data_IF_599535572679
#
_entry.id   IF_599535572679
#
_cell.length_a   1.000
_cell.length_b   1.000
_cell.length_c   1.000
_cell.angle_alpha   90.00
_cell.angle_beta   90.00
_cell.angle_gamma   90.00
#
_symmetry.space_group_name_H-M   'P 1'
#
loop_
_entity.id
_entity.type
_entity.pdbx_description
1 polymer ?
#
# COMPACT_ATOMS: atom_id res chain seq x y z
N UNK A 1 -4.14 -1.54 27.68
CA UNK A 1 -5.12 -0.16 27.59
C UNK A 1 -4.71 -0.63 25.84
N UNK A 2 -5.94 -1.58 25.52
CA UNK A 2 -5.95 -1.32 23.80
C UNK A 2 -6.70 -0.15 23.41
N UNK A 3 -6.08 -0.03 22.36
CA UNK A 3 -6.83 1.47 22.23
C UNK A 3 -6.99 1.41 20.85
N UNK A 4 -8.39 1.55 20.31
CA UNK A 4 -9.57 0.76 19.54
C UNK A 4 -8.58 1.82 17.92
N UNK A 5 -7.75 0.81 17.77
CA UNK A 5 -6.68 1.92 16.71
C UNK A 5 -7.94 2.03 15.27
N UNK A 6 -8.31 3.26 15.08
CA UNK A 6 -9.17 3.21 13.69
C UNK A 6 -8.12 3.56 12.65
N UNK A 7 -8.29 2.51 11.57
CA UNK A 7 -7.22 2.25 10.35
C UNK A 7 -8.19 2.98 9.44
N UNK A 8 -7.96 3.57 8.62
CA UNK A 8 -9.03 4.00 6.79
C UNK A 8 -8.22 3.28 6.12
N UNK A 9 -9.01 3.24 5.07
CA UNK A 9 -8.52 2.53 4.12
C UNK A 9 -9.42 3.25 2.79
N UNK A 10 -8.24 4.06 1.53
CA UNK A 10 -8.68 4.99 0.57
C UNK A 10 -8.19 4.24 -0.48
N UNK A 11 -8.77 4.70 -1.45
CA UNK A 11 -8.33 4.78 -2.76
C UNK A 11 -7.04 6.05 -2.89
N UNK A 12 -5.55 5.39 -3.34
CA UNK A 12 -4.41 6.19 -3.67
C UNK A 12 -4.86 6.96 -4.63
N UNK A 13 -4.01 8.40 -3.94
CA UNK A 13 -3.97 9.02 -5.06
C UNK A 13 -2.30 9.36 -5.82
N UNK A 14 -2.56 9.93 -7.16
CA UNK A 14 -1.12 9.92 -7.30
C UNK A 14 -0.14 10.32 -6.48
N UNK A 15 -0.01 11.73 -6.16
CA UNK A 15 0.44 12.15 -5.09
C UNK A 15 1.20 11.52 -3.96
N UNK A 16 0.34 10.16 -3.57
CA UNK A 16 0.99 9.46 -2.79
C UNK A 16 2.09 8.09 -3.21
N UNK A 17 2.13 8.37 -4.40
CA UNK A 17 2.97 7.03 -4.65
C UNK A 17 4.63 6.87 -4.45
N UNK A 18 4.82 8.57 -4.05
CA UNK A 18 6.69 8.78 -3.74
C UNK A 18 6.28 8.41 -2.28
N UNK A 19 5.79 8.42 -1.83
CA UNK A 19 5.49 7.95 0.14
C UNK A 19 5.38 6.55 0.25
N UNK A 20 4.97 6.03 -0.73
CA UNK A 20 4.47 4.26 -0.90
C UNK A 20 6.09 4.15 -1.32
N UNK A 21 6.84 4.46 -1.88
CA UNK A 21 7.73 4.11 -2.64
C UNK A 21 8.82 4.04 -1.48
N UNK A 22 8.90 4.91 -0.48
CA UNK A 22 9.76 5.54 0.19
C UNK A 22 9.64 4.14 1.83
N UNK A 23 8.37 4.16 1.79
CA UNK A 23 7.77 3.14 2.83
C UNK A 23 8.32 1.51 2.66
N UNK A 24 8.47 1.21 0.98
CA UNK A 24 9.26 -0.13 0.87
C UNK A 24 10.42 -0.12 1.02
N UNK A 25 10.99 1.09 1.04
CA UNK A 25 12.75 1.21 1.28
C UNK A 25 13.01 0.87 2.59
N UNK A 26 12.20 0.96 3.14
CA UNK A 26 12.34 0.36 4.82
C UNK A 26 13.31 -0.67 5.14
N UNK A 27 14.18 -0.48 6.04
CA UNK A 27 14.69 -1.87 6.43
C UNK A 27 14.30 -2.94 6.78
N UNK A 28 12.75 -2.65 7.25
CA UNK A 28 11.89 -3.45 7.94
C UNK A 28 11.40 -4.26 6.87
N UNK A 29 10.77 -3.37 6.13
CA UNK A 29 9.69 -3.91 5.32
C UNK A 29 10.25 -4.83 3.94
N UNK A 30 11.73 -4.09 2.89
CA UNK A 30 12.22 -4.47 1.66
C UNK A 30 12.75 -6.47 1.73
N UNK A 31 12.75 -7.14 3.06
CA UNK A 31 12.84 -8.19 2.78
C UNK A 31 11.82 -9.18 2.61
N UNK A 32 10.58 -8.61 2.95
CA UNK A 32 9.51 -8.89 3.24
C UNK A 32 8.56 -8.73 1.72
N UNK A 33 9.06 -7.51 0.71
CA UNK A 33 8.44 -7.00 -0.63
C UNK A 33 9.63 -7.28 -1.42
N UNK A 34 8.83 -7.38 -2.79
CA UNK A 34 9.42 -6.77 -4.01
C UNK A 34 8.93 -5.36 -4.14
N UNK A 35 10.02 -4.68 -4.07
CA UNK A 35 10.34 -3.17 -3.73
C UNK A 35 10.12 -2.53 -5.40
N UNK A 36 8.88 -1.53 -5.82
CA UNK A 36 9.20 -1.32 -7.13
C UNK A 36 9.69 0.26 -7.00
N UNK A 37 10.92 0.60 -8.14
CA UNK A 37 10.90 1.69 -8.41
C UNK A 37 9.63 2.67 -8.58
N UNK A 38 9.64 4.03 -8.32
CA UNK A 38 8.67 4.97 -8.97
C UNK A 38 7.99 4.91 -9.97
N UNK A 39 8.91 4.56 -10.97
CA UNK A 39 8.70 4.44 -12.47
C UNK A 39 7.41 3.65 -12.67
N UNK A 40 7.87 2.25 -12.08
CA UNK A 40 6.70 0.96 -12.15
C UNK A 40 5.81 1.52 -11.42
N UNK A 41 5.70 2.22 -10.12
CA UNK A 41 4.41 2.34 -9.41
C UNK A 41 3.64 3.08 -10.17
N UNK A 42 4.10 4.25 -10.95
CA UNK A 42 3.23 5.10 -12.14
C UNK A 42 2.84 4.09 -13.03
N UNK A 43 3.36 3.34 -13.51
CA UNK A 43 2.87 2.52 -14.45
C UNK A 43 2.04 1.55 -14.13
N UNK A 44 1.95 1.19 -12.73
CA UNK A 44 0.77 0.00 -12.56
C UNK A 44 0.14 0.31 -12.28
N UNK A 45 0.05 1.74 -11.27
CA UNK A 45 -1.26 2.83 -11.11
C UNK A 45 -2.21 3.21 -12.30
N UNK A 46 -1.59 3.10 -13.47
CA UNK A 46 -2.25 3.95 -14.87
C UNK A 46 -2.99 2.66 -15.71
N UNK A 47 -2.97 1.40 -14.67
CA UNK A 47 -3.95 -0.18 -15.32
C UNK A 47 -4.95 -0.35 -14.39
N UNK A 48 -6.26 -0.38 -15.56
CA UNK A 48 -7.28 -0.33 -15.05
C UNK A 48 -7.73 -1.49 -13.82
N UNK A 49 -7.03 -2.55 -14.01
CA UNK A 49 -7.09 -3.83 -13.33
C UNK A 49 -6.43 -3.70 -11.97
N UNK A 50 -5.50 -2.82 -12.22
CA UNK A 50 -4.30 -2.08 -10.67
C UNK A 50 -5.12 -1.58 -9.77
N UNK A 51 -5.56 -2.03 -8.23
CA UNK A 51 -6.28 -0.61 -7.52
C UNK A 51 -5.28 -0.64 -6.42
N UNK A 52 -4.19 0.67 -6.29
CA UNK A 52 -3.82 1.04 -5.16
C UNK A 52 -4.79 1.56 -4.23
N UNK A 53 -4.58 0.84 -2.46
CA UNK A 53 -5.37 1.81 -1.02
C UNK A 53 -4.44 2.09 -0.55
N UNK A 54 -4.15 3.31 -0.44
CA UNK A 54 -3.88 3.92 0.95
C UNK A 54 -4.35 3.40 2.28
N UNK A 55 -3.62 3.23 3.41
CA UNK A 55 -4.21 2.99 4.94
C UNK A 55 -3.34 4.11 5.64
N UNK A 56 -4.28 4.72 6.26
CA UNK A 56 -4.15 6.02 7.22
C UNK A 56 -4.51 5.54 8.70
N UNK A 57 -3.87 6.17 9.69
CA UNK A 57 -4.20 6.11 11.29
C UNK A 57 -5.02 7.23 11.72
N UNK A 58 -5.65 7.16 12.59
CA UNK A 58 -6.43 8.00 13.35
C UNK A 58 -6.00 9.08 13.03
N UNK A 59 -4.84 10.08 13.38
CA UNK A 59 -4.05 11.12 12.45
C UNK A 59 -3.95 10.97 11.00
N UNK A 60 -4.66 10.67 10.56
CA UNK A 60 -4.31 10.98 8.80
C UNK A 60 -3.18 10.79 8.31
N UNK A 61 -1.96 9.92 8.94
CA UNK A 61 -0.87 10.10 8.64
C UNK A 61 -0.92 8.45 7.63
N UNK A 62 -0.19 8.32 6.48
CA UNK A 62 -0.09 7.39 5.68
C UNK A 62 0.56 6.14 6.21
N UNK A 63 0.55 5.05 6.83
CA UNK A 63 1.21 3.72 7.57
C UNK A 63 0.99 2.55 7.04
N UNK A 64 0.60 2.77 5.33
CA UNK A 64 0.74 1.85 4.62
C UNK A 64 -0.09 1.76 3.35
N UNK A 65 -0.01 0.76 2.26
CA UNK A 65 -1.02 0.55 1.19
C UNK A 65 -0.79 -0.96 0.84
N UNK A 66 -1.75 -1.16 0.24
CA UNK A 66 -2.44 -2.13 -0.65
C UNK A 66 -2.47 -1.79 -2.41
N UNK A 67 -1.94 -3.20 -3.10
CA UNK A 67 -2.17 -2.92 -4.43
C UNK A 67 -3.01 -4.42 -4.46
N UNK A 68 -3.91 -4.34 -5.44
CA UNK A 68 -4.81 -5.42 -5.87
C UNK A 68 -4.91 -5.15 -7.22
N UNK A 69 -4.48 -6.41 -7.98
CA UNK A 69 -5.04 -6.37 -8.91
C UNK A 69 -6.21 -7.93 -9.56
N UNK A 70 -7.07 -7.38 -9.90
CA UNK A 70 -8.01 -8.38 -10.94
C UNK A 70 -7.25 -9.19 -12.12
N UNK A 71 -7.69 -10.62 -11.71
CA UNK A 71 -7.25 -11.13 -13.11
C UNK A 71 -8.13 -11.10 -13.70
N UNK A 72 -8.12 -11.59 -15.03
CA UNK A 72 -9.32 -11.39 -16.13
C UNK A 72 -10.15 -12.73 -16.01
N UNK A 73 -10.52 -13.56 -15.12
CA UNK A 73 -11.36 -14.47 -14.54
C UNK A 73 -12.72 -13.89 -13.67
N UNK A 74 -11.83 -12.31 -13.24
CA UNK A 74 -12.34 -11.89 -11.97
C UNK A 74 -12.97 -12.28 -10.52
N UNK A 75 -11.61 -12.73 -10.75
CA UNK A 75 -10.76 -13.37 -9.38
C UNK A 75 -9.68 -12.25 -8.65
N UNK A 76 -9.95 -11.82 -7.70
CA UNK A 76 -8.66 -10.61 -7.21
C UNK A 76 -7.81 -11.38 -6.37
N UNK A 77 -6.24 -11.10 -6.99
CA UNK A 77 -5.04 -11.85 -6.44
C UNK A 77 -4.52 -10.68 -5.33
N UNK A 78 -4.85 -10.61 -4.37
CA UNK A 78 -4.18 -9.56 -3.12
C UNK A 78 -2.76 -9.82 -2.68
N UNK A 79 -2.24 -8.74 -3.17
CA UNK A 79 -1.20 -8.35 -2.41
C UNK A 79 -1.12 -7.02 -1.38
N UNK A 80 -1.33 -7.78 0.04
CA UNK A 80 -1.76 -6.91 1.15
C UNK A 80 -0.11 -6.95 1.45
N UNK A 81 0.44 -5.49 2.07
CA UNK A 81 1.87 -5.15 2.38
C UNK A 81 0.95 -4.35 3.59
N UNK A 82 1.60 -4.64 4.94
CA UNK A 82 0.77 -4.13 6.04
C UNK A 82 2.08 -4.04 6.83
N UNK A 83 2.95 -3.20 7.63
CA UNK A 83 4.00 -3.49 8.42
C UNK A 83 3.21 -2.77 9.84
N UNK A 84 2.92 -3.37 10.90
CA UNK A 84 2.17 -3.16 12.02
C UNK A 84 3.77 -3.40 12.97
N UNK A 85 3.91 -2.55 13.36
CA UNK A 85 5.19 -1.95 14.59
C UNK A 85 4.34 -2.95 15.71
N UNK A 86 4.98 -4.28 16.16
CA UNK A 86 4.60 -4.67 17.66
C UNK A 86 5.43 -3.09 18.65
N UNK A 87 4.24 -2.50 19.72
CA UNK A 87 5.24 -2.53 20.63
C UNK A 87 5.80 -2.97 21.76
#
# INVERSE_FOLDING_TARGET
>A
MITDGVITIADTKGEELEAIQQMEQNQDTSRYIIAYPLEKHRAEFQKPEVFYKSIFDKTGKLVGFMILVLDNDGMSKYRMQTHCHPR
#
